data_IF_352851503914
#
_entry.id   IF_352851503914
#
_cell.length_a   1.000
_cell.length_b   1.000
_cell.length_c   1.000
_cell.angle_alpha   90.00
_cell.angle_beta   90.00
_cell.angle_gamma   90.00
#
_symmetry.space_group_name_H-M   'P 1'
#
loop_
_entity.id
_entity.type
_entity.pdbx_description
1 polymer ?
#
# COMPACT_ATOMS: atom_id res chain seq x y z
N UNK A 1 5.08 13.69 5.39
CA UNK A 1 4.80 14.42 6.75
C UNK A 1 5.12 16.16 7.06
N UNK A 2 4.66 16.13 8.01
CA UNK A 2 5.48 17.83 8.15
C UNK A 2 6.25 17.39 9.58
N UNK A 3 7.04 18.15 9.50
CA UNK A 3 8.17 18.97 10.39
C UNK A 3 7.75 19.44 11.78
N UNK A 4 6.78 19.63 11.58
CA UNK A 4 6.23 20.68 12.46
C UNK A 4 5.57 19.22 13.66
N UNK A 5 5.32 19.67 15.32
CA UNK A 5 5.04 18.95 16.11
C UNK A 5 6.41 17.77 16.59
N UNK A 6 7.33 18.68 16.33
CA UNK A 6 9.33 17.56 17.08
C UNK A 6 9.01 18.42 18.33
N UNK A 7 9.39 17.57 19.32
CA UNK A 7 9.77 18.51 20.91
C UNK A 7 11.07 18.60 20.74
N UNK A 8 11.90 19.65 21.16
CA UNK A 8 13.28 19.68 21.43
C UNK A 8 13.39 20.23 22.62
N UNK A 9 14.44 19.60 23.60
CA UNK A 9 15.10 20.24 24.86
C UNK A 9 16.43 20.94 24.54
N UNK A 10 16.34 22.36 25.53
CA UNK A 10 17.04 23.49 25.52
C UNK A 10 17.89 22.81 26.83
N UNK A 11 19.18 22.45 26.96
CA UNK A 11 19.76 21.20 28.11
C UNK A 11 21.07 22.46 28.41
N UNK A 12 21.33 22.38 30.17
CA UNK A 12 22.81 22.58 30.15
C UNK A 12 23.00 21.94 31.23
N UNK A 13 24.63 21.36 30.43
CA UNK A 13 25.12 20.06 30.91
C UNK A 13 23.93 19.00 30.85
N UNK A 14 23.13 17.94 31.49
CA UNK A 14 22.33 17.06 32.25
C UNK A 14 20.71 18.01 32.27
N UNK A 15 20.80 18.91 33.08
CA UNK A 15 19.69 19.71 33.14
C UNK A 15 19.08 19.92 32.00
N UNK A 16 17.73 19.55 31.73
CA UNK A 16 16.64 20.45 30.66
C UNK A 16 16.14 21.48 31.69
N UNK A 17 16.20 22.66 30.37
CA UNK A 17 15.81 24.07 31.18
C UNK A 17 14.56 24.11 30.50
N UNK A 18 14.19 23.83 29.25
CA UNK A 18 13.16 24.58 28.16
C UNK A 18 12.65 23.31 27.10
N UNK A 19 11.24 23.12 26.77
CA UNK A 19 11.34 22.46 25.68
C UNK A 19 10.44 23.62 24.81
N UNK A 20 10.63 23.13 23.60
CA UNK A 20 10.24 24.05 22.36
C UNK A 20 9.58 22.73 21.18
N UNK A 21 8.47 23.05 20.42
CA UNK A 21 7.57 22.69 19.68
C UNK A 21 8.24 22.75 18.43
N UNK A 22 8.44 22.22 17.00
CA UNK A 22 8.28 22.62 15.96
C UNK A 22 7.21 23.72 15.65
N UNK A 23 6.69 24.62 14.54
CA UNK A 23 5.82 24.75 13.65
C UNK A 23 6.60 25.69 12.69
N UNK A 24 5.69 25.76 11.64
CA UNK A 24 5.91 26.65 10.46
C UNK A 24 6.51 25.95 9.89
N UNK A 25 6.73 24.85 9.26
CA UNK A 25 7.77 23.93 8.92
C UNK A 25 9.10 23.93 9.14
N UNK A 26 8.90 23.03 10.74
CA UNK A 26 10.10 22.87 11.27
C UNK A 26 10.60 23.47 12.02
N UNK A 27 10.34 24.79 12.64
CA UNK A 27 10.91 25.75 13.13
C UNK A 27 10.64 26.25 14.53
N UNK A 28 11.64 26.55 15.34
CA UNK A 28 11.27 26.63 16.86
C UNK A 28 12.24 28.62 16.89
N UNK A 29 11.43 29.38 18.15
CA UNK A 29 13.31 30.02 18.09
C UNK A 29 13.22 29.99 19.89
N UNK A 30 13.89 29.92 20.72
CA UNK A 30 14.25 29.62 22.10
C UNK A 30 14.13 31.31 22.53
N UNK A 31 13.58 31.44 24.29
CA UNK A 31 13.69 32.70 24.61
C UNK A 31 15.61 32.68 24.92
N UNK A 32 15.61 33.73 25.36
CA UNK A 32 17.22 34.53 25.92
C UNK A 32 17.15 33.70 26.93
N UNK A 33 18.79 33.11 26.72
CA UNK A 33 20.01 32.37 27.85
C UNK A 33 20.77 33.07 28.15
N UNK A 34 21.88 33.03 29.35
CA UNK A 34 22.47 33.56 29.84
C UNK A 34 23.49 33.17 28.95
N UNK A 35 24.64 33.80 28.42
CA UNK A 35 25.93 33.28 28.14
C UNK A 35 26.32 32.51 28.89
N UNK A 36 27.00 31.18 28.35
CA UNK A 36 27.87 30.26 29.10
C UNK A 36 28.10 29.02 28.01
N UNK A 37 29.22 28.17 28.57
CA UNK A 37 29.51 26.70 27.95
C UNK A 37 28.74 26.02 28.38
N UNK A 38 28.33 24.60 27.27
CA UNK A 38 27.27 23.49 27.98
C UNK A 38 26.32 23.06 28.06
N UNK A 39 25.74 24.42 27.05
CA UNK A 39 24.37 24.26 26.34
C UNK A 39 24.39 23.75 25.24
N UNK A 40 23.03 22.51 25.12
CA UNK A 40 22.98 21.37 23.86
C UNK A 40 21.17 21.73 23.94
N UNK A 41 21.39 21.12 22.52
CA UNK A 41 19.84 20.87 22.03
C UNK A 41 19.36 19.50 21.82
N UNK A 42 18.58 18.85 22.10
CA UNK A 42 18.33 17.61 22.00
C UNK A 42 16.65 17.16 21.43
N UNK A 43 16.79 16.38 20.40
CA UNK A 43 15.27 16.29 20.65
C UNK A 43 14.75 15.12 21.08
N UNK A 44 13.30 15.32 21.54
CA UNK A 44 13.07 14.65 22.69
C UNK A 44 11.85 13.21 22.01
N UNK A 45 11.02 14.47 21.01
CA UNK A 45 10.18 13.21 20.42
C UNK A 45 10.15 14.01 18.73
N UNK A 46 10.12 12.91 17.87
CA UNK A 46 10.05 13.17 16.59
C UNK A 46 9.09 14.06 16.11
N UNK A 47 8.84 14.53 14.92
CA UNK A 47 7.13 14.39 13.83
C UNK A 47 6.64 13.64 13.90
N UNK A 48 6.02 13.67 13.35
CA UNK A 48 4.71 12.42 12.42
C UNK A 48 5.73 11.84 11.41
N UNK A 49 6.26 10.62 11.96
CA UNK A 49 6.51 9.96 10.80
C UNK A 49 7.77 10.10 10.42
N UNK A 50 8.47 10.57 11.37
CA UNK A 50 9.90 10.30 11.64
C UNK A 50 10.70 9.96 12.57
N UNK A 51 11.95 9.25 12.30
CA UNK A 51 12.66 8.57 13.15
C UNK A 51 13.54 9.97 14.29
N UNK A 52 13.37 9.63 15.57
CA UNK A 52 14.10 10.07 16.61
C UNK A 52 15.68 10.89 16.44
N UNK A 53 16.25 11.48 16.39
CA UNK A 53 17.61 12.22 16.03
C UNK A 53 18.15 12.42 17.84
N UNK A 54 18.92 11.19 17.71
CA UNK A 54 19.77 10.76 18.85
C UNK A 54 20.65 12.34 18.42
N UNK A 55 21.03 13.01 18.28
CA UNK A 55 21.98 13.94 17.82
C UNK A 55 22.67 15.04 19.34
N UNK A 56 23.10 14.95 19.98
CA UNK A 56 23.49 16.25 20.67
C UNK A 56 24.12 17.26 19.93
N UNK A 57 23.30 18.12 19.99
CA UNK A 57 23.90 19.99 19.10
C UNK A 57 24.35 20.84 20.40
N UNK A 58 25.34 20.79 20.27
CA UNK A 58 26.06 21.75 20.74
C UNK A 58 25.97 23.63 20.31
N UNK A 59 24.96 24.05 21.38
CA UNK A 59 24.93 25.38 21.10
C UNK A 59 26.12 26.58 21.06
N UNK A 60 27.22 26.47 21.41
CA UNK A 60 28.10 27.04 21.40
C UNK A 60 28.35 28.78 21.98
N UNK A 61 26.91 28.94 23.02
CA UNK A 61 26.30 29.79 23.95
C UNK A 61 27.71 30.67 24.32
N UNK A 62 28.51 30.45 24.20
CA UNK A 62 30.35 31.38 24.81
C UNK A 62 29.91 32.38 24.52
N UNK A 63 30.64 33.90 25.86
CA UNK A 63 29.78 35.09 25.69
C UNK A 63 30.73 35.86 24.45
N UNK A 64 32.04 35.42 24.20
CA UNK A 64 32.48 35.72 22.89
C UNK A 64 32.12 35.37 21.45
N UNK A 65 30.91 34.84 21.24
CA UNK A 65 30.38 34.25 19.99
C UNK A 65 29.55 35.50 19.89
N UNK A 66 29.08 36.55 20.92
CA UNK A 66 27.48 37.36 20.65
C UNK A 66 27.99 38.83 21.08
N UNK A 67 27.35 39.34 20.07
CA UNK A 67 27.41 41.10 20.18
C UNK A 67 26.18 41.34 20.41
N UNK A 68 25.55 42.95 20.62
CA UNK A 68 24.46 43.34 20.81
C UNK A 68 23.78 43.79 19.53
N UNK A 69 24.41 43.28 18.24
CA UNK A 69 23.94 43.05 17.08
C UNK A 69 23.67 42.29 16.70
N UNK A 70 24.33 41.48 17.00
CA UNK A 70 24.48 39.62 16.93
C UNK A 70 23.96 38.68 17.87
N UNK A 71 23.04 38.29 18.73
CA UNK A 71 22.77 37.88 19.53
C UNK A 71 21.83 36.25 19.61
N UNK A 72 22.06 35.82 18.19
CA UNK A 72 21.10 34.62 17.67
C UNK A 72 22.71 34.17 17.09
N UNK A 73 22.11 32.55 17.19
CA UNK A 73 22.74 31.31 16.36
C UNK A 73 21.75 30.24 15.79
N UNK A 74 21.97 30.58 14.38
CA UNK A 74 21.08 29.56 13.46
C UNK A 74 21.84 28.23 13.79
N UNK A 75 20.12 27.19 14.22
CA UNK A 75 21.13 26.01 13.93
C UNK A 75 20.26 25.18 12.99
N UNK A 76 20.57 23.55 12.38
CA UNK A 76 19.87 22.99 11.53
C UNK A 76 20.06 21.34 12.18
N UNK A 77 18.81 21.33 12.02
CA UNK A 77 18.85 19.45 12.19
C UNK A 77 18.50 18.83 10.97
N UNK A 78 18.62 17.35 10.59
CA UNK A 78 18.30 16.68 9.27
C UNK A 78 17.05 15.58 10.47
N UNK A 79 16.03 15.20 9.74
CA UNK A 79 15.65 14.37 9.79
C UNK A 79 15.22 13.08 9.42
N UNK A 80 15.32 11.86 9.46
CA UNK A 80 15.35 10.49 9.07
C UNK A 80 13.52 9.94 8.91
N UNK A 81 12.94 9.84 7.72
CA UNK A 81 12.03 9.71 7.58
C UNK A 81 11.64 8.40 7.99
N UNK A 82 10.54 7.33 8.49
CA UNK A 82 10.13 6.04 8.50
C UNK A 82 9.90 5.81 7.29
N UNK A 83 10.57 4.27 6.86
CA UNK A 83 10.45 3.34 6.26
C UNK A 83 9.98 2.48 6.29
N UNK A 84 8.98 1.82 5.20
CA UNK A 84 8.79 0.57 5.23
C UNK A 84 8.50 -0.30 3.83
N UNK A 85 8.48 -1.49 3.83
CA UNK A 85 7.73 -2.25 2.51
C UNK A 85 6.42 -2.73 2.94
N UNK A 86 5.74 -2.78 1.49
CA UNK A 86 4.58 -4.31 1.04
C UNK A 86 4.88 -5.11 0.04
N UNK A 87 4.73 -6.80 0.73
CA UNK A 87 5.48 -7.93 -0.39
C UNK A 87 3.62 -8.65 -0.06
N UNK A 88 3.49 -8.81 -1.43
CA UNK A 88 1.72 -9.56 -1.77
C UNK A 88 2.56 -11.04 -1.82
N UNK A 89 1.85 -11.94 -1.67
CA UNK A 89 1.74 -12.99 -1.85
C UNK A 89 0.60 -13.62 -2.97
N UNK A 90 0.67 -13.48 -4.18
CA UNK A 90 -0.38 -13.87 -4.98
C UNK A 90 -0.76 -15.25 -5.12
N UNK A 91 -2.13 -15.37 -5.29
CA UNK A 91 -2.55 -17.06 -5.60
C UNK A 91 -3.58 -16.47 -6.80
N UNK A 92 -3.98 -17.59 -7.62
CA UNK A 92 -5.56 -17.30 -8.26
C UNK A 92 -6.04 -19.47 -8.32
N UNK A 93 -7.07 -19.36 -8.26
CA UNK A 93 -7.99 -20.15 -8.86
C UNK A 93 -7.26 -21.33 -9.57
N UNK A 94 -7.04 -22.51 -9.46
CA UNK A 94 -6.93 -23.58 -10.78
C UNK A 94 -8.22 -23.61 -11.18
N UNK A 95 -7.96 -23.75 -12.79
CA UNK A 95 -8.95 -24.35 -13.98
C UNK A 95 -9.52 -25.54 -13.44
N UNK A 96 -11.01 -25.80 -13.76
CA UNK A 96 -11.25 -27.07 -12.95
C UNK A 96 -10.85 -28.54 -13.93
N UNK A 97 -9.63 -28.22 -14.79
CA UNK A 97 -9.65 -29.50 -15.81
C UNK A 97 -7.92 -30.24 -15.09
N UNK A 98 -7.26 -29.47 -13.79
CA UNK A 98 -6.23 -29.93 -13.75
C UNK A 98 -6.67 -30.85 -12.63
N UNK A 99 -6.97 -32.37 -13.13
CA UNK A 99 -7.33 -33.72 -12.80
C UNK A 99 -6.04 -33.86 -11.13
N UNK A 100 -4.94 -33.75 -11.16
CA UNK A 100 -3.90 -34.36 -10.99
C UNK A 100 -3.78 -33.55 -9.16
N UNK A 101 -4.08 -32.84 -8.64
CA UNK A 101 -3.81 -32.19 -6.96
C UNK A 101 -5.07 -31.97 -6.50
N UNK A 102 -4.66 -32.40 -4.95
CA UNK A 102 -6.05 -31.46 -4.52
C UNK A 102 -5.95 -30.21 -3.81
N UNK A 103 -5.05 -29.49 -5.02
CA UNK A 103 -4.50 -28.02 -4.86
C UNK A 103 -5.87 -27.18 -5.79
N UNK A 104 -6.49 -26.61 -4.75
CA UNK A 104 -7.44 -25.76 -5.45
C UNK A 104 -6.96 -24.09 -5.72
N UNK A 105 -5.54 -23.59 -5.50
CA UNK A 105 -5.16 -22.12 -5.73
C UNK A 105 -3.32 -22.82 -6.39
N UNK A 106 -3.03 -21.87 -7.08
CA UNK A 106 -1.87 -21.84 -7.66
C UNK A 106 -0.97 -20.33 -7.15
N UNK A 107 0.27 -20.29 -7.01
CA UNK A 107 0.80 -18.66 -7.33
C UNK A 107 0.69 -18.27 -8.79
N UNK A 108 0.32 -16.59 -8.99
CA UNK A 108 0.14 -16.05 -10.16
C UNK A 108 0.93 -15.33 -10.40
N UNK A 109 1.88 -15.61 -11.57
CA UNK A 109 3.10 -14.97 -11.90
C UNK A 109 2.31 -13.82 -12.77
N UNK A 110 3.21 -13.06 -13.06
CA UNK A 110 3.20 -11.83 -13.85
C UNK A 110 1.56 -10.83 -13.44
N UNK A 111 1.29 -11.37 -12.36
CA UNK A 111 -0.04 -10.09 -11.56
C UNK A 111 0.48 -8.89 -11.03
N UNK A 112 0.37 -8.14 -11.38
CA UNK A 112 0.82 -6.23 -11.29
C UNK A 112 -0.40 -5.47 -10.43
N UNK A 113 0.47 -4.80 -9.71
CA UNK A 113 -0.32 -4.22 -8.61
C UNK A 113 0.65 -2.91 -8.28
N UNK A 114 0.08 -1.11 -8.77
CA UNK A 114 0.66 0.00 -8.47
C UNK A 114 0.43 -0.06 -7.22
N UNK A 115 1.27 0.90 -6.17
CA UNK A 115 1.21 0.99 -5.23
C UNK A 115 1.75 2.56 -5.22
N UNK A 116 0.77 3.37 -4.38
CA UNK A 116 0.92 4.64 -4.56
C UNK A 116 0.56 5.74 -2.80
N UNK A 117 1.49 6.48 -2.32
CA UNK A 117 0.67 7.47 -1.24
C UNK A 117 -0.69 8.37 -1.94
N UNK A 118 -1.57 7.68 -0.83
CA UNK A 118 -3.37 7.55 -0.71
C UNK A 118 -3.62 9.34 -1.33
N UNK A 119 -2.58 10.80 -0.28
CA UNK A 119 -3.15 11.64 -0.43
C UNK A 119 -2.78 11.97 -2.20
N UNK A 120 -1.66 11.82 -2.74
CA UNK A 120 -1.70 11.65 -3.60
C UNK A 120 -3.05 11.25 -4.98
N UNK A 121 -3.52 10.60 -4.67
CA UNK A 121 -5.04 10.59 -5.41
C UNK A 121 -4.95 9.85 -6.64
N UNK A 122 -3.63 9.23 -7.17
CA UNK A 122 -3.46 8.42 -8.22
C UNK A 122 -2.13 8.51 -8.01
N UNK A 123 -1.68 6.97 -8.96
CA UNK A 123 -0.19 6.42 -8.85
C UNK A 123 1.00 7.46 -9.79
N UNK A 124 0.21 8.27 -11.11
CA UNK A 124 0.63 8.86 -11.99
C UNK A 124 1.23 10.13 -10.90
N UNK A 125 0.33 11.18 -10.18
CA UNK A 125 0.59 11.58 -9.51
C UNK A 125 1.64 11.87 -8.13
N UNK A 126 1.31 10.25 -7.69
CA UNK A 126 2.51 10.31 -7.02
C UNK A 126 3.73 10.45 -7.08
N UNK A 127 4.79 10.51 -6.00
CA UNK A 127 6.18 10.82 -6.25
C UNK A 127 6.95 9.60 -6.73
N UNK A 128 7.97 9.55 -7.35
CA UNK A 128 8.30 8.47 -7.48
C UNK A 128 9.15 7.40 -6.09
N UNK A 129 9.53 8.43 -4.98
CA UNK A 129 10.00 7.86 -3.99
C UNK A 129 8.39 7.35 -2.76
N UNK A 130 7.23 7.57 -3.63
CA UNK A 130 6.39 7.65 -3.21
C UNK A 130 5.03 6.94 -3.59
N UNK A 131 5.38 6.06 -4.48
CA UNK A 131 5.10 4.81 -5.58
C UNK A 131 6.00 3.67 -5.54
N UNK A 132 5.03 2.45 -6.03
CA UNK A 132 5.79 1.72 -6.85
C UNK A 132 4.66 0.71 -7.56
N UNK A 133 5.92 -0.38 -8.61
CA UNK A 133 4.88 -0.83 -9.45
C UNK A 133 5.21 -2.43 -9.24
N UNK A 134 4.77 -3.14 -8.52
CA UNK A 134 5.28 -4.73 -8.17
C UNK A 134 4.52 -5.70 -9.28
N UNK A 135 5.39 -6.48 -9.29
CA UNK A 135 5.30 -7.54 -10.71
C UNK A 135 5.55 -8.98 -9.98
N UNK A 136 4.62 -9.83 -9.91
CA UNK A 136 4.87 -11.15 -9.13
C UNK A 136 5.57 -11.94 -9.91
N UNK A 137 6.42 -13.08 -9.43
CA UNK A 137 7.67 -13.92 -9.33
C UNK A 137 6.55 -15.38 -9.66
N UNK A 138 7.82 -16.34 -9.98
CA UNK A 138 7.14 -17.60 -10.30
C UNK A 138 6.27 -18.71 -9.49
N UNK A 139 6.82 -17.67 -7.70
CA UNK A 139 6.33 -18.09 -6.50
C UNK A 139 4.75 -17.53 -6.18
N UNK A 140 4.37 -16.45 -7.37
CA UNK A 140 3.08 -15.04 -7.21
C UNK A 140 3.74 -13.99 -5.54
N UNK A 141 4.95 -14.33 -5.50
CA UNK A 141 5.33 -12.94 -4.95
C UNK A 141 6.18 -12.00 -5.10
N UNK A 142 5.66 -10.79 -4.64
CA UNK A 142 6.64 -9.53 -5.38
C UNK A 142 6.71 -8.57 -3.42
N UNK A 143 7.55 -7.78 -3.63
CA UNK A 143 7.81 -7.00 -2.94
C UNK A 143 8.58 -5.46 -3.13
N UNK A 144 7.96 -4.22 -2.53
CA UNK A 144 7.87 -3.17 -2.92
C UNK A 144 9.55 -2.95 -2.41
N UNK A 145 10.18 -1.48 -2.88
CA UNK A 145 10.97 -0.95 -2.16
C UNK A 145 10.24 -0.10 -0.93
N UNK A 146 11.33 0.68 -0.35
CA UNK A 146 10.93 0.34 1.02
C UNK A 146 10.43 2.23 0.76
N UNK A 147 9.11 2.51 0.94
CA UNK A 147 8.41 3.64 1.13
C UNK A 147 8.23 4.38 2.59
N UNK A 148 8.20 5.59 2.39
CA UNK A 148 7.92 6.71 3.23
C UNK A 148 6.28 6.63 4.41
N UNK A 149 6.90 7.04 5.14
CA UNK A 149 5.45 6.69 6.50
C UNK A 149 4.46 7.36 5.70
N UNK A 150 3.32 6.89 5.52
CA UNK A 150 1.92 7.09 5.38
C UNK A 150 0.81 6.02 4.65
N UNK A 151 -0.42 5.98 4.27
CA UNK A 151 -1.32 5.53 3.93
C UNK A 151 -1.40 5.28 2.41
N UNK A 152 -0.71 4.02 1.96
CA UNK A 152 -0.80 3.78 0.66
C UNK A 152 -2.27 3.30 -0.06
N UNK A 153 -2.47 3.27 -1.18
CA UNK A 153 -4.06 2.66 -1.82
C UNK A 153 -2.78 1.44 -2.99
N UNK A 154 -3.35 0.06 -2.96
CA UNK A 154 -2.52 -1.04 -3.90
C UNK A 154 -4.25 -1.69 -4.39
N UNK A 155 -3.21 -1.38 -5.87
CA UNK A 155 -4.66 -1.31 -6.95
C UNK A 155 -3.82 -2.40 -7.78
N UNK A 156 -4.72 -3.68 -8.36
CA UNK A 156 -4.30 -4.67 -8.90
C UNK A 156 -4.51 -3.87 -10.53
N UNK A 157 -3.86 -4.31 -11.35
CA UNK A 157 -3.95 -3.61 -12.47
C UNK A 157 -3.68 -5.27 -13.71
N UNK A 158 -3.30 -6.34 -13.46
CA UNK A 158 -2.84 -7.45 -14.32
C UNK A 158 -2.82 -8.38 -13.24
N UNK A 159 -4.01 -9.20 -13.58
CA UNK A 159 -3.83 -10.50 -13.44
C UNK A 159 -3.97 -11.35 -14.49
N UNK A 160 -4.72 -13.14 -13.93
CA UNK A 160 -4.61 -14.41 -14.79
C UNK A 160 -6.33 -13.93 -15.77
N UNK A 161 -5.91 -14.25 -16.49
CA UNK A 161 -7.46 -14.33 -17.49
C UNK A 161 -8.59 -14.96 -16.77
N UNK A 162 -9.58 -14.20 -17.05
CA UNK A 162 -11.09 -15.18 -16.70
C UNK A 162 -11.23 -14.90 -14.98
N UNK A 163 -10.13 -13.61 -14.33
CA UNK A 163 -10.02 -14.23 -12.73
C UNK A 163 -10.58 -12.54 -12.61
N UNK A 164 -11.30 -12.23 -11.24
CA UNK A 164 -11.69 -10.99 -10.86
C UNK A 164 -10.17 -10.22 -10.45
N UNK A 165 -10.60 -9.09 -10.29
CA UNK A 165 -9.05 -8.38 -9.83
C UNK A 165 -9.40 -7.79 -7.71
N UNK A 166 -8.41 -8.15 -7.51
CA UNK A 166 -9.03 -7.78 -6.24
C UNK A 166 -8.88 -6.58 -5.72
N UNK A 167 -10.08 -6.62 -4.99
CA UNK A 167 -10.51 -4.57 -4.61
C UNK A 167 -9.71 -3.67 -3.95
N UNK A 168 -9.46 -2.77 -4.38
CA UNK A 168 -8.40 -1.90 -3.94
C UNK A 168 -8.60 -2.02 -1.96
N UNK A 169 -7.57 -1.83 -1.85
CA UNK A 169 -6.95 -1.86 -0.29
C UNK A 169 -6.21 -1.05 0.41
N UNK A 170 -5.73 -0.66 1.68
CA UNK A 170 -4.98 0.31 1.87
C UNK A 170 -3.70 0.05 3.09
N UNK A 171 -2.88 0.42 3.26
CA UNK A 171 -1.56 -0.03 4.21
C UNK A 171 -0.90 1.18 4.26
N UNK A 172 -1.16 1.13 5.57
CA UNK A 172 -0.50 2.09 6.86
C UNK A 172 0.90 1.96 7.04
N UNK A 173 2.02 2.38 6.68
CA UNK A 173 3.38 2.68 6.61
C UNK A 173 3.71 3.18 8.12
N UNK A 174 3.50 2.91 9.20
CA UNK A 174 3.88 3.36 9.88
C UNK A 174 4.94 2.96 11.65
N UNK A 175 5.87 2.25 10.69
CA UNK A 175 7.39 1.25 11.35
C UNK A 175 8.53 1.31 10.43
N UNK A 176 9.38 1.72 11.37
CA UNK A 176 10.80 2.01 10.52
C UNK A 176 10.92 0.24 10.08
N UNK A 177 11.49 -0.15 9.14
CA UNK A 177 12.12 -1.32 8.59
C UNK A 177 10.82 -2.61 8.68
N UNK A 178 10.07 -2.24 8.64
CA UNK A 178 8.51 -3.25 8.88
C UNK A 178 8.32 -3.18 7.42
N UNK A 179 7.93 -4.89 6.84
CA UNK A 179 7.79 -5.05 6.10
C UNK A 179 5.94 -5.86 6.16
N UNK A 180 4.75 -4.97 5.38
CA UNK A 180 3.63 -5.37 5.51
C UNK A 180 3.14 -6.55 4.51
N UNK A 181 2.65 -8.00 5.08
CA UNK A 181 2.55 -9.00 4.16
C UNK A 181 1.24 -9.32 4.23
N UNK A 182 0.56 -9.22 2.91
CA UNK A 182 -0.66 -9.54 2.04
C UNK A 182 -0.54 -11.34 1.67
N UNK A 183 -1.38 -12.32 1.88
CA UNK A 183 -1.71 -13.14 0.48
C UNK A 183 -3.05 -12.62 0.30
N UNK A 184 -2.99 -13.18 -1.11
CA UNK A 184 -3.91 -12.20 -2.10
C UNK A 184 -4.54 -13.88 -2.55
N UNK A 185 -6.02 -13.72 -3.26
CA UNK A 185 -6.45 -14.74 -4.32
C UNK A 185 -7.37 -14.15 -5.00
N UNK A 186 -7.53 -14.51 -6.52
CA UNK A 186 -8.56 -13.68 -7.45
C UNK A 186 -9.65 -14.87 -7.43
N UNK A 187 -10.52 -15.07 -6.98
CA UNK A 187 -11.58 -15.95 -7.34
C UNK A 187 -12.08 -15.74 -9.30
N UNK A 188 -12.39 -17.08 -9.69
CA UNK A 188 -12.54 -16.92 -11.03
C UNK A 188 -13.94 -16.60 -11.48
N UNK A 189 -14.17 -15.30 -12.03
CA UNK A 189 -15.11 -14.82 -12.69
C UNK A 189 -16.42 -15.78 -13.16
N UNK A 190 -17.50 -15.76 -12.49
CA UNK A 190 -18.62 -16.28 -12.71
C UNK A 190 -19.67 -15.39 -13.16
N UNK A 191 -20.19 -15.90 -14.46
CA UNK A 191 -21.57 -15.19 -14.40
C UNK A 191 -22.77 -15.69 -15.22
N UNK A 192 -23.90 -15.38 -14.80
CA UNK A 192 -25.30 -15.81 -15.28
C UNK A 192 -24.99 -15.75 -16.85
N UNK A 193 -25.83 -16.32 -17.88
CA UNK A 193 -26.09 -16.25 -18.98
C UNK A 193 -27.41 -16.26 -19.10
N UNK A 194 -28.68 -15.59 -19.42
CA UNK A 194 -29.95 -15.49 -19.75
C UNK A 194 -30.32 -15.91 -21.54
N UNK A 195 -30.80 -16.77 -21.45
CA UNK A 195 -31.04 -16.93 -23.27
C UNK A 195 -32.52 -16.78 -23.37
N UNK A 196 -32.96 -15.76 -23.77
CA UNK A 196 -34.27 -15.81 -24.71
C UNK A 196 -34.58 -15.97 -25.56
N UNK A 197 -35.79 -17.02 -26.31
CA UNK A 197 -36.10 -17.56 -27.31
C UNK A 197 -36.93 -16.53 -27.93
N UNK A 198 -37.29 -15.66 -29.48
CA UNK A 198 -37.97 -15.11 -29.76
C UNK A 198 -38.48 -15.40 -31.25
N UNK A 199 -39.50 -15.27 -31.11
CA UNK A 199 -40.16 -15.35 -32.55
C UNK A 199 -39.56 -14.16 -33.63
N UNK A 200 -39.11 -14.64 -34.19
CA UNK A 200 -38.52 -13.66 -35.76
C UNK A 200 -39.38 -12.84 -36.21
N UNK A 201 -40.81 -12.77 -36.61
CA UNK A 201 -41.86 -12.27 -36.92
C UNK A 201 -42.36 -11.05 -36.17
N UNK A 202 -42.72 -11.82 -35.01
CA UNK A 202 -42.92 -11.03 -34.38
C UNK A 202 -42.59 -10.20 -32.90
N UNK A 203 -41.42 -10.41 -32.83
CA UNK A 203 -40.77 -10.38 -31.81
C UNK A 203 -41.25 -10.97 -30.66
N UNK A 204 -41.95 -11.66 -30.05
CA UNK A 204 -42.24 -11.80 -29.04
C UNK A 204 -41.62 -13.28 -28.52
N UNK A 205 -41.30 -13.34 -27.05
CA UNK A 205 -41.01 -14.25 -26.29
C UNK A 205 -42.03 -15.74 -26.78
N UNK A 206 -41.26 -16.60 -26.96
CA UNK A 206 -41.72 -18.15 -27.22
C UNK A 206 -41.59 -18.62 -26.09
N UNK A 207 -42.81 -18.97 -24.99
CA UNK A 207 -42.92 -19.56 -23.54
C UNK A 207 -42.65 -20.94 -23.83
N UNK A 208 -42.04 -21.84 -24.95
CA UNK A 208 -42.01 -22.72 -24.84
C UNK A 208 -41.37 -23.87 -24.09
N UNK A 209 -41.06 -24.19 -23.00
CA UNK A 209 -40.59 -25.38 -22.58
C UNK A 209 -39.99 -26.60 -23.31
N UNK A 210 -39.01 -26.77 -22.69
CA UNK A 210 -37.73 -27.97 -23.55
C UNK A 210 -37.04 -27.61 -24.45
N UNK A 211 -36.80 -26.17 -24.41
CA UNK A 211 -35.98 -25.51 -25.87
C UNK A 211 -34.64 -26.26 -24.66
N UNK A 212 -33.56 -27.00 -25.60
CA UNK A 212 -32.46 -27.71 -24.97
C UNK A 212 -30.97 -26.39 -25.70
N UNK A 213 -30.26 -25.96 -25.16
CA UNK A 213 -29.14 -25.00 -25.64
C UNK A 213 -27.70 -25.88 -25.05
N UNK A 214 -27.09 -26.10 -26.11
CA UNK A 214 -25.30 -25.73 -25.88
C UNK A 214 -24.44 -24.68 -26.01
N UNK A 215 -23.51 -24.21 -25.08
CA UNK A 215 -22.93 -23.25 -24.64
C UNK A 215 -21.47 -23.49 -25.44
N UNK A 216 -20.60 -23.00 -26.45
CA UNK A 216 -19.26 -23.01 -26.66
C UNK A 216 -18.50 -21.84 -26.18
N UNK A 217 -17.36 -22.16 -25.65
CA UNK A 217 -16.43 -21.34 -25.59
C UNK A 217 -15.72 -20.90 -27.01
N UNK A 218 -15.52 -19.60 -27.48
CA UNK A 218 -15.68 -19.58 -28.66
C UNK A 218 -13.64 -19.57 -28.51
N UNK A 219 -12.99 -19.33 -27.86
CA UNK A 219 -11.49 -18.89 -27.52
C UNK A 219 -11.07 -20.56 -27.64
N UNK A 220 -11.44 -21.13 -26.93
CA UNK A 220 -10.93 -22.66 -26.74
C UNK A 220 -11.66 -23.78 -27.38
N UNK A 221 -12.91 -23.16 -28.15
CA UNK A 221 -13.19 -24.40 -28.33
C UNK A 221 -14.38 -25.39 -28.07
N UNK A 222 -13.75 -25.35 -27.13
CA UNK A 222 -14.65 -26.40 -25.40
C UNK A 222 -16.22 -25.80 -25.51
N UNK A 223 -17.21 -26.91 -25.03
CA UNK A 223 -18.10 -26.97 -24.66
C UNK A 223 -18.52 -26.59 -23.30
N UNK A 224 -19.49 -25.62 -22.60
CA UNK A 224 -19.31 -25.30 -20.81
C UNK A 224 -20.38 -26.48 -20.46
N UNK A 225 -19.43 -27.07 -19.56
CA UNK A 225 -20.21 -28.10 -18.40
C UNK A 225 -20.15 -27.48 -17.66
N UNK A 226 -21.64 -27.83 -16.66
CA UNK A 226 -21.86 -27.84 -15.50
C UNK A 226 -21.72 -28.74 -14.28
N UNK A 227 -20.92 -28.30 -13.62
CA UNK A 227 -20.50 -29.74 -12.72
C UNK A 227 -21.01 -29.48 -11.32
N UNK A 228 -21.96 -30.56 -10.81
CA UNK A 228 -23.01 -30.89 -10.17
C UNK A 228 -22.99 -31.96 -9.05
N UNK A 229 -22.06 -31.33 -7.91
CA UNK A 229 -21.33 -32.71 -7.14
C UNK A 229 -22.91 -33.48 -6.05
N UNK A 230 -24.00 -32.86 -6.13
CA UNK A 230 -24.87 -33.04 -5.00
C UNK A 230 -26.24 -33.46 -5.70
N UNK A 231 -27.37 -34.30 -5.50
CA UNK A 231 -26.84 -35.68 -4.47
C UNK A 231 -25.83 -36.85 -5.27
N UNK A 232 -25.39 -36.81 -6.42
CA UNK A 232 -24.39 -37.36 -7.14
C UNK A 232 -23.88 -36.60 -8.21
N UNK A 233 -22.55 -37.11 -8.04
CA UNK A 233 -22.12 -36.07 -9.33
C UNK A 233 -22.32 -36.25 -10.24
N UNK A 234 -22.88 -35.28 -11.66
CA UNK A 234 -23.42 -35.39 -12.55
C UNK A 234 -22.87 -33.96 -13.33
N UNK A 235 -22.42 -34.14 -14.53
CA UNK A 235 -21.84 -33.21 -15.27
C UNK A 235 -23.10 -32.88 -16.82
N UNK A 236 -23.47 -31.70 -17.11
CA UNK A 236 -24.95 -30.93 -18.15
C UNK A 236 -23.84 -30.58 -18.48
N UNK A 237 -23.99 -30.90 -20.11
CA UNK A 237 -23.66 -29.77 -21.11
C UNK A 237 -24.93 -29.33 -22.36
N UNK A 238 -26.05 -29.54 -21.75
CA UNK A 238 -27.51 -29.23 -21.93
C UNK A 238 -28.18 -28.12 -21.02
N UNK A 239 -28.36 -26.99 -21.55
CA UNK A 239 -29.23 -26.11 -20.27
C UNK A 239 -30.79 -25.80 -20.89
#
# INVERSE_FOLDING_TARGET
SSLDGALYGMFKGENLLDTYTTANGGKFTTKEYPCGSDYTIREITPSEGYLLDETIYPVGAEPGNFTLENNSIPMTATEDVILGSIAITKHTDKPAESSDSDQIEQPEEGAQFQIYLASAGSYENAKETERDLLTTDSYGFARSKDLPYGLYVVHQTKGAQGQKFVPDFSVFISEHGKTYYFILNNPTFTSLIRFEKKDAESGKIIPLAGTAVKIRNTDTGEWVVQHINYPSPVDIDTF
#
